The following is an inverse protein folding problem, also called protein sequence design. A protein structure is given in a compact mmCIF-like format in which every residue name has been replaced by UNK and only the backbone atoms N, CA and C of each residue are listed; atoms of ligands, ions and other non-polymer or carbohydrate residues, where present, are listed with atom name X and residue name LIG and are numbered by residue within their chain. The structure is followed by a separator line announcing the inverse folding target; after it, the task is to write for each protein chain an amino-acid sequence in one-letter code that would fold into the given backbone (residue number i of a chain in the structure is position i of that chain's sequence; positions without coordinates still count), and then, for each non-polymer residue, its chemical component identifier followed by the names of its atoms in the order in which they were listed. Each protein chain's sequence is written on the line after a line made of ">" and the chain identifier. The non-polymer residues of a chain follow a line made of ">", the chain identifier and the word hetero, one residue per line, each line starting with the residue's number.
data_IF_205960274773
#
_entry.id   IF_205960274773
#
_cell.length_a   1.000
_cell.length_b   1.000
_cell.length_c   1.000
_cell.angle_alpha   90.00
_cell.angle_beta   90.00
_cell.angle_gamma   90.00
#
_symmetry.space_group_name_H-M   'P 1'
#
loop_
_entity.id
_entity.type
_entity.pdbx_description
1 polymer ?
#
# COMPACT_ATOMS: atom_id res chain seq x y z
N UNK A 1 7.46 62.67 45.88
CA UNK A 1 7.49 62.09 44.21
C UNK A 1 6.35 61.10 43.69
N UNK A 2 6.05 61.29 42.49
CA UNK A 2 4.37 60.42 42.29
C UNK A 2 4.81 58.74 41.39
N UNK A 3 3.40 58.43 41.98
CA UNK A 3 2.78 56.79 40.97
C UNK A 3 2.62 56.09 42.01
N UNK A 4 1.53 55.67 42.14
CA UNK A 4 -0.05 55.45 41.58
C UNK A 4 0.09 53.43 40.81
N UNK A 5 -0.87 53.22 42.10
CA UNK A 5 -1.74 51.88 42.05
C UNK A 5 -1.49 51.16 40.64
N UNK A 6 -1.46 49.78 40.67
CA UNK A 6 -2.29 48.77 40.58
C UNK A 6 -2.19 47.20 41.12
N UNK A 7 -3.39 47.19 42.21
CA UNK A 7 -3.73 45.74 41.97
C UNK A 7 -4.24 45.08 40.72
N UNK A 8 -3.87 43.69 40.97
CA UNK A 8 -4.69 42.75 39.80
C UNK A 8 -4.38 41.36 40.47
N UNK A 9 -5.35 41.28 41.03
CA UNK A 9 -5.52 39.09 41.19
C UNK A 9 -5.76 38.08 40.45
N UNK A 10 -4.55 37.55 40.31
CA UNK A 10 -4.88 36.78 38.96
C UNK A 10 -5.04 35.31 39.53
N UNK A 11 -6.67 34.91 39.19
CA UNK A 11 -7.56 33.31 40.10
C UNK A 11 -6.74 32.80 39.48
N UNK A 12 -5.97 32.09 40.17
CA UNK A 12 -5.91 30.23 39.27
C UNK A 12 -7.38 29.55 39.40
N UNK A 13 -7.51 29.17 38.40
CA UNK A 13 -8.40 28.12 37.41
C UNK A 13 -7.62 26.55 38.03
N UNK A 14 -7.50 26.33 38.91
CA UNK A 14 -7.54 24.21 38.91
C UNK A 14 -8.42 24.02 38.09
N UNK A 15 -8.84 23.44 37.14
CA UNK A 15 -9.74 22.61 36.39
C UNK A 15 -9.24 21.06 37.20
N UNK A 16 -9.73 20.57 38.19
CA UNK A 16 -9.69 19.66 39.13
C UNK A 16 -10.34 18.86 37.55
N UNK A 17 -10.31 18.12 36.25
CA UNK A 17 -10.41 16.71 36.24
C UNK A 17 -10.57 15.95 36.63
N UNK A 18 -11.46 15.23 37.27
CA UNK A 18 -11.79 14.20 38.24
C UNK A 18 -12.03 12.88 36.99
N UNK A 19 -10.45 12.63 37.05
CA UNK A 19 -10.25 11.27 36.07
C UNK A 19 -10.96 10.25 36.63
N UNK A 20 -12.78 9.96 35.93
CA UNK A 20 -12.64 8.78 36.27
C UNK A 20 -12.25 7.80 35.37
N UNK A 21 -11.52 6.54 35.36
CA UNK A 21 -10.99 5.85 34.31
C UNK A 21 -12.23 5.69 33.14
N UNK A 22 -11.75 6.02 31.82
CA UNK A 22 -12.65 5.31 30.56
C UNK A 22 -13.14 4.11 30.92
N UNK A 23 -13.73 3.33 31.19
CA UNK A 23 -14.18 2.00 31.22
C UNK A 23 -13.89 1.63 29.80
N UNK A 24 -12.57 0.79 28.73
CA UNK A 24 -12.83 0.27 27.57
C UNK A 24 -13.97 -0.33 27.54
N UNK A 25 -14.58 0.11 26.74
CA UNK A 25 -15.43 -0.49 25.99
C UNK A 25 -15.60 -2.00 25.33
N UNK A 26 -15.92 -3.05 26.25
CA UNK A 26 -15.90 -4.30 25.71
C UNK A 26 -16.68 -4.54 24.45
N UNK A 27 -16.06 -5.09 23.82
CA UNK A 27 -17.20 -5.74 22.34
C UNK A 27 -17.93 -6.01 22.97
N UNK A 28 -19.25 -5.96 22.23
CA UNK A 28 -20.62 -6.88 22.61
C UNK A 28 -20.00 -8.29 21.98
N UNK A 29 -20.35 -9.52 23.08
CA UNK A 29 -20.33 -11.13 22.33
C UNK A 29 -20.96 -11.23 21.36
N UNK A 30 -20.70 -11.02 19.76
CA UNK A 30 -21.72 -11.67 19.24
C UNK A 30 -22.14 -10.22 18.10
N UNK A 31 -21.17 -9.12 18.29
CA UNK A 31 -20.88 -8.19 16.97
C UNK A 31 -20.27 -8.48 15.90
N UNK A 32 -21.05 -9.29 14.87
CA UNK A 32 -20.90 -9.42 13.80
C UNK A 32 -20.43 -7.93 13.03
N UNK A 33 -19.19 -7.81 12.98
CA UNK A 33 -19.03 -6.66 11.94
C UNK A 33 -19.39 -6.91 10.61
N UNK A 34 -20.01 -6.18 10.14
CA UNK A 34 -20.90 -6.13 8.95
C UNK A 34 -19.84 -5.43 8.03
N UNK A 35 -19.39 -5.94 6.63
CA UNK A 35 -18.23 -5.41 6.22
C UNK A 35 -19.43 -4.66 4.99
N UNK A 36 -19.50 -3.27 5.20
CA UNK A 36 -20.35 -2.73 3.96
C UNK A 36 -19.49 -2.44 2.66
N UNK A 37 -19.91 -3.00 1.34
CA UNK A 37 -19.04 -2.99 0.54
C UNK A 37 -19.93 -2.29 -0.44
N UNK A 38 -19.51 -1.39 -1.36
CA UNK A 38 -20.30 -0.89 -2.05
C UNK A 38 -20.22 -1.44 -3.42
N UNK A 39 -21.71 -1.76 -4.43
CA UNK A 39 -21.79 -1.98 -5.87
C UNK A 39 -20.84 -1.11 -6.61
N UNK A 40 -20.39 -2.16 -7.92
CA UNK A 40 -19.31 -1.20 -9.08
C UNK A 40 -20.60 0.15 -9.17
N UNK A 41 -21.76 -0.36 -9.91
CA UNK A 41 -22.78 0.86 -10.04
C UNK A 41 -22.45 1.68 -9.26
N UNK A 42 -22.43 1.96 -7.76
CA UNK A 42 -22.48 2.91 -6.98
C UNK A 42 -21.21 3.95 -7.09
N UNK A 43 -19.99 3.22 -7.38
CA UNK A 43 -18.93 3.57 -7.58
C UNK A 43 -18.70 4.54 -8.78
N UNK A 44 -18.73 3.85 -9.84
CA UNK A 44 -19.20 4.37 -10.80
C UNK A 44 -20.29 5.84 -11.04
N UNK A 45 -21.17 5.91 -10.04
CA UNK A 45 -21.79 6.83 -10.35
C UNK A 45 -21.07 7.66 -9.52
N UNK A 46 -20.44 7.28 -8.18
CA UNK A 46 -19.80 8.33 -7.55
C UNK A 46 -18.54 9.07 -8.45
N UNK A 47 -17.79 8.44 -8.93
CA UNK A 47 -16.68 8.92 -9.70
C UNK A 47 -16.99 9.88 -10.91
N UNK A 48 -18.52 9.36 -11.75
CA UNK A 48 -19.15 10.80 -12.34
C UNK A 48 -19.23 12.11 -11.46
N UNK A 49 -19.79 11.63 -10.63
CA UNK A 49 -20.41 12.93 -10.15
C UNK A 49 -19.39 13.48 -9.02
N UNK A 50 -18.36 12.86 -9.19
CA UNK A 50 -16.90 13.50 -8.09
C UNK A 50 -16.95 13.45 -6.81
N UNK A 51 -18.13 12.26 -6.24
CA UNK A 51 -18.34 11.60 -4.60
C UNK A 51 -16.80 11.47 -4.53
N UNK A 52 -16.25 12.04 -2.97
CA UNK A 52 -15.15 10.93 -2.92
C UNK A 52 -16.12 9.90 -1.99
N UNK A 53 -15.62 8.95 -2.47
CA UNK A 53 -16.02 7.16 -1.64
C UNK A 53 -14.51 6.99 -0.76
N UNK A 54 -14.86 6.46 0.84
CA UNK A 54 -13.78 6.23 1.16
C UNK A 54 -13.40 4.34 0.57
N UNK A 55 -12.11 4.46 0.70
CA UNK A 55 -11.39 3.26 0.37
C UNK A 55 -11.94 2.01 1.02
N UNK A 56 -12.23 1.95 1.77
CA UNK A 56 -13.01 1.15 2.92
C UNK A 56 -13.95 0.16 2.45
N UNK A 57 -14.51 1.15 1.71
CA UNK A 57 -16.08 1.23 1.47
C UNK A 57 -15.80 0.62 0.16
N UNK A 58 -14.70 0.49 -1.28
CA UNK A 58 -14.92 0.22 -2.40
C UNK A 58 -14.45 -0.85 -2.01
N UNK A 59 -15.52 -2.35 -3.27
CA UNK A 59 -14.95 -3.34 -3.41
C UNK A 59 -13.37 -3.51 -3.60
N UNK A 60 -12.92 -4.37 -3.20
CA UNK A 60 -11.83 -5.00 -3.52
C UNK A 60 -12.51 -5.93 -4.89
N UNK A 61 -11.84 -5.09 -5.93
CA UNK A 61 -11.85 -5.38 -7.50
C UNK A 61 -11.94 -6.67 -7.63
N UNK A 62 -13.24 -7.59 -8.08
CA UNK A 62 -13.60 -8.80 -8.07
C UNK A 62 -12.35 -10.18 -7.90
N UNK A 63 -12.24 -10.83 -6.60
CA UNK A 63 -11.04 -11.47 -6.49
C UNK A 63 -10.57 -12.22 -7.16
N UNK A 64 -11.19 -12.81 -8.16
CA UNK A 64 -11.24 -13.54 -9.22
C UNK A 64 -10.18 -12.44 -10.30
N UNK A 65 -10.55 -11.78 -10.67
CA UNK A 65 -10.27 -10.44 -11.48
C UNK A 65 -8.81 -10.08 -11.24
N UNK A 66 -9.26 -9.79 -9.76
CA UNK A 66 -7.64 -9.51 -9.17
C UNK A 66 -6.42 -10.57 -8.81
N UNK A 67 -6.71 -11.64 -8.91
CA UNK A 67 -6.05 -13.20 -9.17
C UNK A 67 -4.94 -13.35 -10.50
N UNK A 68 -6.33 -13.40 -11.65
CA UNK A 68 -5.39 -13.32 -12.35
C UNK A 68 -4.31 -12.34 -13.15
N UNK A 69 -4.73 -11.16 -12.99
CA UNK A 69 -3.73 -10.12 -13.40
C UNK A 69 -2.55 -9.66 -12.59
N UNK A 70 -2.82 -10.35 -11.44
CA UNK A 70 -1.61 -10.83 -10.07
C UNK A 70 -0.23 -11.52 -10.77
N UNK A 71 -1.24 -13.07 -11.17
CA UNK A 71 -0.31 -13.83 -11.93
C UNK A 71 0.08 -13.50 -13.32
N UNK A 72 -0.36 -12.73 -14.05
CA UNK A 72 0.05 -12.62 -15.38
C UNK A 72 1.43 -11.64 -15.52
N UNK A 73 0.80 -10.37 -14.31
CA UNK A 73 1.40 -9.15 -13.89
C UNK A 73 2.97 -10.15 -13.53
N UNK A 74 3.51 -10.86 -12.73
CA UNK A 74 4.29 -11.05 -12.00
C UNK A 74 4.88 -12.49 -13.21
N UNK A 75 4.03 -13.18 -13.92
CA UNK A 75 4.80 -13.63 -14.73
C UNK A 75 5.59 -12.95 -16.36
N UNK A 76 4.57 -12.09 -16.53
CA UNK A 76 5.23 -11.25 -17.38
C UNK A 76 6.47 -10.46 -16.66
N UNK A 77 6.51 -10.02 -15.41
CA UNK A 77 7.82 -9.27 -14.99
C UNK A 77 8.72 -10.30 -15.05
N UNK A 78 8.68 -11.44 -14.59
CA UNK A 78 10.04 -12.40 -14.34
C UNK A 78 10.67 -12.63 -15.76
N UNK A 79 9.51 -12.97 -16.64
CA UNK A 79 9.77 -13.21 -17.57
C UNK A 79 10.84 -11.96 -18.29
N UNK A 80 10.25 -10.86 -18.70
CA UNK A 80 10.87 -9.77 -19.02
C UNK A 80 12.34 -9.72 -18.67
N UNK A 81 12.64 -9.96 -17.13
CA UNK A 81 13.91 -9.42 -16.72
C UNK A 81 14.64 -10.74 -16.62
N UNK A 82 14.35 -12.17 -16.78
CA UNK A 82 15.07 -13.19 -17.25
C UNK A 82 15.61 -13.19 -18.46
N UNK A 83 14.95 -12.64 -19.53
CA UNK A 83 14.85 -12.35 -20.57
C UNK A 83 16.08 -10.61 -21.08
N UNK A 84 15.88 -9.98 -20.05
CA UNK A 84 17.16 -8.76 -19.56
C UNK A 84 18.84 -9.83 -19.29
N UNK A 85 18.48 -10.97 -19.05
CA UNK A 85 19.47 -11.22 -18.19
C UNK A 85 19.82 -11.52 -17.02
N UNK A 86 18.71 -11.25 -16.04
CA UNK A 86 18.77 -11.47 -14.48
C UNK A 86 18.20 -12.93 -14.55
N UNK A 87 18.22 -13.37 -13.07
CA UNK A 87 18.30 -14.64 -12.71
C UNK A 87 17.28 -14.49 -11.54
N UNK A 88 16.08 -15.58 -11.63
CA UNK A 88 15.48 -15.77 -10.70
C UNK A 88 15.82 -16.06 -9.35
N UNK A 89 15.95 -15.60 -8.43
CA UNK A 89 16.40 -16.12 -7.26
C UNK A 89 15.49 -16.45 -5.96
N UNK A 90 15.28 -17.46 -5.53
CA UNK A 90 14.20 -17.90 -4.11
C UNK A 90 14.63 -16.98 -3.17
N UNK A 91 15.97 -16.42 -2.19
CA UNK A 91 15.74 -15.82 -1.54
C UNK A 91 15.18 -14.05 -1.46
N UNK A 92 15.38 -13.44 -2.86
CA UNK A 92 15.18 -12.61 -3.10
C UNK A 92 13.68 -12.66 -3.80
N UNK A 93 12.75 -13.54 -4.06
CA UNK A 93 11.30 -13.69 -4.18
C UNK A 93 10.83 -14.04 -2.66
N UNK A 94 11.50 -14.25 -1.71
CA UNK A 94 11.18 -14.36 -0.29
C UNK A 94 11.07 -12.91 0.33
N UNK A 95 11.97 -12.03 -0.57
CA UNK A 95 11.94 -10.53 0.38
C UNK A 95 11.04 -9.57 -0.44
N UNK A 96 11.47 -10.03 -1.61
CA UNK A 96 9.72 -9.45 -2.73
C UNK A 96 8.28 -9.59 -2.02
N UNK A 97 8.09 -11.09 -1.90
CA UNK A 97 6.90 -11.59 -0.67
C UNK A 97 6.69 -10.40 0.17
N UNK A 98 7.70 -10.45 1.29
CA UNK A 98 7.63 -9.67 2.13
C UNK A 98 7.35 -8.23 2.46
N UNK A 99 7.92 -7.65 1.22
CA UNK A 99 7.65 -5.91 0.88
C UNK A 99 6.23 -6.02 0.21
N UNK A 100 5.93 -6.98 -0.82
CA UNK A 100 4.31 -6.86 -0.98
C UNK A 100 3.42 -6.90 0.14
N UNK A 101 3.76 -7.83 1.31
CA UNK A 101 3.17 -7.82 2.21
C UNK A 101 2.94 -6.31 3.30
N UNK A 102 4.13 -5.57 3.24
CA UNK A 102 4.25 -4.41 3.67
C UNK A 102 3.58 -3.64 3.52
N UNK A 103 3.17 -3.79 1.98
CA UNK A 103 2.41 -2.80 0.86
C UNK A 103 0.79 -2.93 1.21
N UNK A 104 0.78 -3.97 1.08
CA UNK A 104 -0.84 -4.15 1.38
C UNK A 104 -0.92 -3.56 3.04
N UNK A 105 0.11 -3.59 4.24
CA UNK A 105 -0.22 -3.61 5.30
C UNK A 105 -0.15 -1.96 5.25
N UNK A 106 0.11 -1.40 4.11
CA UNK A 106 0.54 0.38 4.57
C UNK A 106 1.51 0.59 5.02
N UNK A 107 2.63 0.18 5.48
CA UNK A 107 4.17 -0.04 5.79
C UNK A 107 4.51 0.58 4.45
N UNK A 108 4.43 0.52 3.54
CA UNK A 108 4.93 1.40 2.00
C UNK A 108 4.90 2.78 1.84
N UNK A 109 6.14 3.71 2.07
CA UNK A 109 5.55 5.26 1.39
C UNK A 109 5.75 5.39 -0.26
N UNK A 110 4.76 5.76 -0.39
CA UNK A 110 4.53 6.01 -2.10
C UNK A 110 4.74 7.63 -2.42
N UNK A 111 6.31 7.60 -3.47
CA UNK A 111 5.80 8.93 -4.02
C UNK A 111 5.30 8.84 -5.45
N UNK A 112 4.57 9.14 -5.93
CA UNK A 112 3.46 8.87 -7.14
C UNK A 112 2.89 7.56 -6.91
N UNK A 113 3.70 7.00 -7.80
CA UNK A 113 2.74 5.26 -7.61
C UNK A 113 4.11 3.98 -7.67
N UNK A 114 5.30 4.69 -6.87
CA UNK A 114 6.34 3.60 -6.43
C UNK A 114 6.86 3.88 -5.32
N UNK A 115 7.17 2.81 -4.16
CA UNK A 115 7.81 3.13 -2.97
C UNK A 115 8.86 2.22 -3.02
N UNK A 116 9.33 1.61 -2.05
CA UNK A 116 10.83 1.27 -1.37
C UNK A 116 10.20 0.11 -0.20
N UNK A 117 10.23 -1.09 -0.36
CA UNK A 117 9.95 -1.88 1.18
C UNK A 117 10.84 -1.27 2.12
N UNK A 118 10.68 -1.64 3.41
CA UNK A 118 11.19 -1.30 4.96
C UNK A 118 11.97 -2.17 5.28
N UNK A 119 12.17 -3.12 4.76
CA UNK A 119 13.74 -4.15 5.14
C UNK A 119 14.28 -4.61 4.24
N UNK A 120 15.30 -5.07 4.42
CA UNK A 120 16.63 -5.91 3.58
C UNK A 120 16.94 -4.98 2.49
N UNK A 121 16.86 -3.56 3.11
CA UNK A 121 17.66 -2.44 2.00
C UNK A 121 18.96 -2.63 2.07
N UNK A 122 19.88 -3.37 3.22
CA UNK A 122 21.38 -3.75 3.18
C UNK A 122 21.74 -5.05 2.16
N UNK A 123 20.77 -5.75 1.76
CA UNK A 123 20.92 -6.89 0.99
C UNK A 123 20.53 -6.85 -0.60
N UNK A 124 20.54 -5.64 -0.92
CA UNK A 124 19.71 -5.48 -2.10
C UNK A 124 18.87 -3.89 -2.25
N UNK A 125 18.39 -3.79 -3.33
CA UNK A 125 17.74 -2.73 -4.01
C UNK A 125 16.21 -3.10 -4.92
N UNK A 126 15.08 -2.60 -4.50
CA UNK A 126 13.93 -3.07 -5.35
C UNK A 126 13.23 -1.95 -5.34
N UNK A 127 11.84 -2.15 -6.10
CA UNK A 127 10.89 -1.15 -6.03
C UNK A 127 9.22 -1.40 -5.64
N UNK A 128 8.49 -1.08 -5.16
CA UNK A 128 7.29 -1.32 -4.63
C UNK A 128 6.09 -0.50 -5.69
N UNK A 129 5.31 -0.91 -6.99
CA UNK A 129 4.72 0.14 -7.08
C UNK A 129 3.02 -0.41 -6.88
N UNK A 130 2.51 0.69 -6.93
CA UNK A 130 1.16 0.57 -6.89
C UNK A 130 0.16 1.09 -8.16
N UNK A 131 -0.71 0.20 -8.44
CA UNK A 131 -1.30 0.41 -9.72
C UNK A 131 -2.32 0.57 -9.60
N UNK A 132 -3.44 0.71 -10.35
CA UNK A 132 -4.60 0.28 -10.81
C UNK A 132 -4.91 -0.83 -11.67
N UNK A 133 -6.06 -1.55 -11.90
CA UNK A 133 -5.92 -2.73 -12.75
C UNK A 133 -5.82 -2.11 -14.08
N UNK A 134 -5.98 -1.22 -14.72
CA UNK A 134 -5.59 -0.92 -16.17
C UNK A 134 -4.06 -0.74 -15.92
N UNK A 135 -3.74 0.44 -15.22
CA UNK A 135 -2.23 0.44 -14.77
C UNK A 135 -1.53 -0.64 -15.43
N UNK A 136 -1.89 -2.27 -14.54
CA UNK A 136 -1.53 -3.18 -14.53
C UNK A 136 -1.44 -3.72 -15.94
N UNK A 137 -2.42 -3.59 -16.10
CA UNK A 137 -2.50 -4.38 -18.24
C UNK A 137 -1.93 -3.83 -19.08
N UNK A 138 -1.81 -2.55 -18.51
CA UNK A 138 -0.90 -1.42 -19.60
C UNK A 138 0.73 -1.67 -19.38
N UNK A 139 0.87 -1.87 -17.99
CA UNK A 139 2.19 -2.95 -17.46
C UNK A 139 2.91 -3.99 -18.14
N UNK A 140 2.09 -4.45 -17.93
CA UNK A 140 2.00 -6.26 -18.62
C UNK A 140 2.18 -5.78 -20.59
N UNK A 141 1.59 -5.33 -20.97
CA UNK A 141 1.75 -4.55 -22.45
C UNK A 141 3.18 -4.38 -22.81
N UNK A 142 3.59 -3.36 -21.99
CA UNK A 142 4.95 -2.49 -21.90
C UNK A 142 5.76 -4.14 -21.86
N UNK A 143 5.68 -4.88 -20.88
CA UNK A 143 6.27 -6.08 -20.57
C UNK A 143 6.64 -6.81 -21.40
N UNK A 144 5.59 -6.88 -22.61
CA UNK A 144 6.03 -7.74 -23.99
C UNK A 144 6.57 -7.26 -24.93
N UNK A 145 7.62 -6.23 -24.78
CA UNK A 145 8.13 -5.04 -25.78
C UNK A 145 9.76 -6.63 -25.27
N UNK A 146 11.33 -6.51 -26.28
CA UNK A 146 12.00 -6.73 -26.37
C UNK A 146 12.59 -5.83 -25.12
N UNK A 147 13.15 -6.97 -24.01
CA UNK A 147 14.00 -5.93 -23.08
C UNK A 147 15.56 -5.77 -23.66
N UNK A 148 16.19 -4.60 -22.83
CA UNK A 148 17.57 -4.44 -23.16
C UNK A 148 18.23 -5.50 -22.37
N UNK A 149 19.74 -6.02 -23.11
CA UNK A 149 20.23 -6.93 -22.74
C UNK A 149 21.37 -6.36 -21.38
N UNK A 150 21.32 -7.18 -20.29
CA UNK A 150 22.32 -6.43 -19.35
C UNK A 150 23.20 -7.85 -19.09
N UNK A 151 24.01 -7.99 -19.24
CA UNK A 151 24.99 -8.80 -19.22
C UNK A 151 25.72 -8.42 -17.97
N UNK A 152 25.36 -9.86 -16.86
CA UNK A 152 25.95 -9.57 -15.70
C UNK A 152 24.45 -9.14 -14.70
N UNK A 153 23.28 -9.29 -15.23
CA UNK A 153 22.03 -9.60 -14.65
C UNK A 153 22.07 -9.93 -13.13
N UNK A 154 21.60 -9.31 -12.12
CA UNK A 154 21.42 -9.79 -10.74
C UNK A 154 20.54 -11.06 -10.39
N UNK A 155 20.27 -11.30 -9.28
CA UNK A 155 19.46 -12.34 -8.73
C UNK A 155 18.72 -11.27 -8.43
N UNK A 156 17.27 -11.80 -8.74
CA UNK A 156 16.03 -11.09 -8.36
C UNK A 156 14.83 -11.98 -8.15
N UNK A 157 13.98 -11.30 -7.98
CA UNK A 157 12.39 -11.53 -7.51
C UNK A 157 11.32 -10.91 -7.64
N UNK A 158 10.74 -11.31 -7.70
CA UNK A 158 8.82 -10.71 -8.06
C UNK A 158 7.61 -10.82 -7.36
N UNK A 159 7.45 -10.21 -6.58
CA UNK A 159 5.76 -10.93 -6.05
C UNK A 159 4.92 -9.56 -6.21
N UNK A 160 3.57 -10.09 -5.90
CA UNK A 160 2.28 -9.36 -6.33
C UNK A 160 1.25 -9.25 -5.06
N UNK A 161 0.40 -8.18 -4.75
CA UNK A 161 -0.28 -8.18 -4.14
C UNK A 161 -1.25 -7.35 -4.71
N UNK A 162 -2.89 -7.13 -3.64
CA UNK A 162 -3.58 -6.57 -4.25
C UNK A 162 -4.78 -5.99 -2.72
N UNK A 163 -5.25 -5.03 -2.64
CA UNK A 163 -5.75 -4.27 -1.56
C UNK A 163 -6.26 -3.02 -1.88
N UNK A 164 -7.70 -3.12 -1.80
CA UNK A 164 -8.32 -1.48 -2.24
C UNK A 164 -8.29 -1.14 -3.35
N UNK A 165 -8.71 -1.96 -4.50
CA UNK A 165 -8.86 -1.77 -5.78
C UNK A 165 -7.31 -1.87 -6.59
N UNK A 166 -5.92 -1.73 -5.55
CA UNK A 166 -4.46 -1.85 -6.32
C UNK A 166 -4.04 -3.08 -6.58
N UNK A 167 -3.19 -3.04 -7.24
CA UNK A 167 -2.45 -4.33 -8.03
C UNK A 167 -1.12 -3.65 -7.08
N UNK A 168 -0.48 -4.32 -6.51
CA UNK A 168 1.10 -3.97 -6.18
C UNK A 168 2.21 -5.18 -6.77
N UNK A 169 2.69 -4.74 -7.84
CA UNK A 169 4.59 -5.51 -7.80
C UNK A 169 5.27 -5.04 -7.18
N UNK A 170 6.31 -5.79 -6.74
CA UNK A 170 7.40 -6.04 -6.41
C UNK A 170 8.52 -6.56 -7.24
N UNK A 171 9.57 -5.85 -7.53
CA UNK A 171 10.74 -6.24 -7.89
C UNK A 171 11.75 -6.21 -6.61
N UNK A 172 12.58 -6.84 -6.50
CA UNK A 172 13.55 -7.27 -5.32
C UNK A 172 14.88 -7.71 -6.15
N UNK A 173 15.99 -7.05 -6.11
CA UNK A 173 17.59 -7.74 -6.89
C UNK A 173 18.57 -7.54 -5.35
N UNK A 174 19.05 -8.63 -5.72
CA UNK A 174 20.52 -8.88 -4.54
C UNK A 174 21.72 -7.87 -5.00
N UNK A 175 22.51 -8.03 -4.07
CA UNK A 175 23.75 -7.01 -4.53
C UNK A 175 24.69 -7.91 -5.06
#
# INVERSE_FOLDING_TARGET
>A
MIRRLFTAATLAVAVAFSGAPLAAAQPLPGSSTVQFVLPNDVLAFADQHHIVVPEQLRPDDTPVLTSDLRARLKSATEKHLTQSGHKLDLHAQAIAQEWAQQAVSGQVVFYGNAGDGVTHLDKGSGNVYKMTPAEAEAHIAWLSRTPNDLPGGKHFGVATAAKSGHVYLVEYFLN
#
